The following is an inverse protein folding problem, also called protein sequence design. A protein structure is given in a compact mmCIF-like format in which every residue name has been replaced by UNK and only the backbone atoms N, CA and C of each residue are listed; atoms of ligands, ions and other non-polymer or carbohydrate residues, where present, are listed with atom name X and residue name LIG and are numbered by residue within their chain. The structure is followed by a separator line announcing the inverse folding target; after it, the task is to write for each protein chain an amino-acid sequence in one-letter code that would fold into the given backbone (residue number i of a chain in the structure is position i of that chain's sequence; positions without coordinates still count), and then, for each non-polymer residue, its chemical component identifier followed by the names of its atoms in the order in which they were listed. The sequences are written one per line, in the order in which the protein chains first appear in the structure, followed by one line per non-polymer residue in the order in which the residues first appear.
data_IF_342823441615
#
_entry.id   IF_342823441615
#
_cell.length_a   1.000
_cell.length_b   1.000
_cell.length_c   1.000
_cell.angle_alpha   90.00
_cell.angle_beta   90.00
_cell.angle_gamma   90.00
#
_symmetry.space_group_name_H-M   'P 1'
#
loop_
_entity.id
_entity.type
_entity.pdbx_description
1 polymer ?
#
# COMPACT_ATOMS: atom_id res chain seq x y z
N UNK A 1 5.72 -4.14 21.42
CA UNK A 1 6.09 -3.70 20.12
C UNK A 1 6.87 -4.67 19.68
N UNK A 2 6.23 -4.79 18.61
CA UNK A 2 7.28 -6.25 17.30
C UNK A 2 7.88 -5.18 16.58
N UNK A 3 8.78 -6.05 16.09
CA UNK A 3 9.62 -5.38 14.58
C UNK A 3 10.07 -6.64 14.08
N UNK A 4 9.84 -6.49 12.31
CA UNK A 4 10.15 -7.23 11.87
C UNK A 4 11.14 -6.86 10.34
N UNK A 5 11.68 -7.53 9.67
CA UNK A 5 12.12 -7.47 8.61
C UNK A 5 11.82 -7.25 7.74
N UNK A 6 11.54 -6.30 6.86
CA UNK A 6 10.62 -6.34 5.89
C UNK A 6 11.60 -6.62 3.97
N UNK A 7 10.79 -6.68 3.30
CA UNK A 7 10.95 -6.23 1.50
C UNK A 7 10.28 -5.12 0.75
N UNK A 8 10.43 -4.67 0.52
CA UNK A 8 9.81 -3.56 -0.40
C UNK A 8 10.07 -3.50 -1.86
N UNK A 9 9.25 -2.73 -2.65
CA UNK A 9 9.34 -3.05 -3.92
C UNK A 9 10.65 -2.62 -4.27
N UNK A 10 10.89 -2.90 -5.99
CA UNK A 10 12.30 -3.13 -6.48
C UNK A 10 13.05 -1.68 -6.60
N UNK A 11 12.05 -0.54 -6.11
CA UNK A 11 12.53 0.95 -5.85
C UNK A 11 12.42 1.49 -4.87
N UNK A 12 13.23 0.85 -3.96
CA UNK A 12 13.08 0.77 -2.11
C UNK A 12 13.53 2.16 -1.19
N UNK A 13 14.00 3.02 -1.96
CA UNK A 13 14.19 4.38 -1.74
C UNK A 13 13.06 5.65 -2.02
N UNK A 14 12.59 5.75 -3.36
CA UNK A 14 11.83 6.74 -3.57
C UNK A 14 10.86 6.37 -3.21
N UNK A 15 9.48 7.34 -2.83
CA UNK A 15 8.10 7.21 -2.57
C UNK A 15 7.06 6.89 -4.30
N UNK A 16 6.76 6.13 -3.90
CA UNK A 16 5.38 6.01 -5.10
C UNK A 16 4.89 7.11 -5.46
N UNK A 17 4.99 7.38 -7.11
CA UNK A 17 3.78 8.58 -7.76
C UNK A 17 3.60 7.83 -8.70
N UNK A 18 3.45 6.48 -9.33
CA UNK A 18 3.04 5.98 -10.22
C UNK A 18 3.14 4.74 -10.76
N UNK A 19 2.04 4.05 -11.63
CA UNK A 19 2.04 2.79 -11.38
C UNK A 19 3.06 2.01 -12.21
N UNK A 20 4.13 0.72 -11.78
CA UNK A 20 5.43 0.29 -12.69
C UNK A 20 6.25 1.16 -11.65
N UNK A 21 6.31 1.81 -10.92
CA UNK A 21 7.90 2.61 -10.49
C UNK A 21 8.51 1.81 -9.67
N UNK A 22 7.71 0.44 -9.18
CA UNK A 22 8.46 0.21 -8.33
C UNK A 22 8.84 0.10 -6.72
N UNK A 23 8.33 1.53 -6.55
CA UNK A 23 8.65 2.15 -5.46
C UNK A 23 7.06 1.42 -4.22
N UNK A 24 7.84 1.46 -2.85
CA UNK A 24 6.56 1.16 -1.78
C UNK A 24 6.19 2.81 -1.43
N UNK A 25 5.26 2.98 -1.22
CA UNK A 25 4.72 4.14 -1.28
C UNK A 25 4.95 4.88 0.17
N UNK A 26 4.85 6.39 0.34
CA UNK A 26 5.59 6.72 1.59
C UNK A 26 4.30 7.43 2.34
N UNK A 27 3.82 7.94 3.48
CA UNK A 27 2.50 8.87 4.05
C UNK A 27 1.89 7.71 4.96
N UNK A 28 0.78 8.27 5.55
CA UNK A 28 0.16 7.52 6.03
C UNK A 28 -0.85 7.11 5.37
N UNK A 29 -1.85 5.91 5.55
CA UNK A 29 -2.66 5.08 4.99
C UNK A 29 -3.55 4.04 6.26
N UNK A 30 -4.62 3.63 5.50
CA UNK A 30 -5.15 2.88 6.50
C UNK A 30 -5.43 1.61 5.73
N UNK A 31 -5.45 0.23 6.48
CA UNK A 31 -5.92 -1.15 6.04
C UNK A 31 -7.33 -1.04 5.56
N UNK A 32 -7.36 -1.10 4.32
CA UNK A 32 -8.73 -1.45 3.70
C UNK A 32 -9.43 -2.70 3.65
N UNK A 33 -8.74 -3.61 3.48
CA UNK A 33 -8.82 -5.34 3.44
C UNK A 33 -8.10 -6.02 4.09
N UNK A 34 -8.65 -7.74 4.47
CA UNK A 34 -7.68 -8.71 4.83
C UNK A 34 -7.90 -9.76 3.72
N UNK A 35 -7.15 -10.14 3.35
CA UNK A 35 -7.03 -11.30 2.61
C UNK A 35 -6.53 -13.35 3.40
N UNK A 36 -6.92 -13.83 3.37
CA UNK A 36 -6.04 -15.14 4.39
C UNK A 36 -6.15 -16.25 3.18
N UNK A 37 -6.48 -15.57 1.91
CA UNK A 37 -6.58 -16.32 0.44
C UNK A 37 -5.36 -15.97 -0.77
N UNK A 38 -4.76 -15.07 -0.34
CA UNK A 38 -3.30 -14.67 -0.96
C UNK A 38 -2.40 -15.42 -1.85
N UNK A 39 -2.37 -14.83 -2.70
CA UNK A 39 -1.24 -15.69 -3.52
C UNK A 39 0.10 -16.10 -3.00
N UNK A 40 0.40 -14.81 -2.09
CA UNK A 40 1.29 -14.39 -1.36
C UNK A 40 1.27 -14.68 0.37
N UNK A 41 0.10 -15.72 0.86
CA UNK A 41 -0.05 -16.39 2.20
C UNK A 41 -1.18 -15.71 3.08
N UNK A 42 -0.93 -14.45 3.48
CA UNK A 42 -1.99 -13.92 4.01
C UNK A 42 -1.08 -12.40 3.46
N UNK A 43 -2.73 -11.40 3.43
CA UNK A 43 -2.29 -9.96 3.24
C UNK A 43 -3.09 -8.93 3.67
N UNK A 44 -2.49 -7.72 3.46
CA UNK A 44 -3.63 -6.33 4.12
C UNK A 44 -3.25 -5.31 3.26
N UNK A 45 -4.75 -5.20 2.78
CA UNK A 45 -4.31 -4.03 1.64
C UNK A 45 -4.27 -2.60 2.32
N UNK A 46 -3.39 -1.88 1.81
CA UNK A 46 -3.13 -0.72 2.10
C UNK A 46 -3.71 0.36 1.51
N UNK A 47 -4.27 1.20 1.54
CA UNK A 47 -5.30 2.53 1.17
C UNK A 47 -4.60 3.85 0.02
N UNK A 48 -3.50 2.92 -0.73
CA UNK A 48 -2.85 4.11 -1.44
C UNK A 48 -3.47 3.69 -2.94
N UNK A 49 -4.18 4.89 -3.56
CA UNK A 49 -3.80 6.66 -3.51
C UNK A 49 -3.61 6.91 -1.74
N UNK A 50 -3.15 7.62 -1.09
CA UNK A 50 -3.60 8.72 -0.18
C UNK A 50 -4.33 10.42 -0.94
N UNK A 51 -4.59 11.22 0.16
CA UNK A 51 -5.06 12.44 -0.61
C UNK A 51 -3.61 13.01 -1.08
N UNK A 52 -2.79 13.01 -0.25
CA UNK A 52 -1.22 13.95 -0.89
C UNK A 52 -0.94 13.32 -2.05
N UNK A 53 -0.99 11.88 -2.23
CA UNK A 53 -0.58 11.11 -3.69
C UNK A 53 -1.63 11.80 -4.66
N UNK A 54 -2.78 11.80 -4.29
CA UNK A 54 -4.12 12.23 -5.51
C UNK A 54 -3.60 14.24 -6.06
N UNK A 55 -3.47 14.66 -4.91
CA UNK A 55 -2.92 16.04 -5.17
C UNK A 55 -1.83 16.18 -6.50
N UNK A 56 -0.80 15.26 -5.63
CA UNK A 56 0.19 15.84 -6.31
C UNK A 56 0.40 14.68 -7.81
N UNK A 57 -0.59 13.79 -8.26
CA UNK A 57 -1.27 13.29 -9.28
C UNK A 57 -1.82 13.94 -10.25
N UNK A 58 -2.78 14.62 -9.66
CA UNK A 58 -3.65 15.97 -10.22
C UNK A 58 -2.74 17.04 -10.40
N UNK A 59 -1.96 17.34 -10.43
CA UNK A 59 -0.80 18.39 -10.54
C UNK A 59 -0.35 18.29 -11.47
N UNK A 60 0.36 17.05 -11.59
CA UNK A 60 1.32 16.41 -12.56
C UNK A 60 1.17 16.14 -13.70
N UNK A 61 -0.81 15.70 -13.66
CA UNK A 61 -1.62 15.83 -15.16
C UNK A 61 -1.63 13.80 -15.23
N UNK A 62 -1.01 13.59 -13.95
CA UNK A 62 -1.12 11.61 -14.03
C UNK A 62 -2.67 11.16 -14.20
N UNK A 63 -3.51 12.09 -13.21
CA UNK A 63 -5.02 11.74 -13.29
C UNK A 63 -6.02 13.06 -13.42
N UNK A 64 -7.06 12.55 -13.55
CA UNK A 64 -8.13 13.24 -13.97
C UNK A 64 -9.00 14.36 -12.99
N UNK A 65 -9.74 15.31 -12.80
CA UNK A 65 -10.14 15.39 -11.99
C UNK A 65 -11.19 14.79 -11.23
N UNK A 66 -12.08 13.82 -12.08
CA UNK A 66 -13.15 12.67 -11.52
C UNK A 66 -12.35 12.04 -10.64
N UNK A 67 -11.27 11.68 -11.60
CA UNK A 67 -10.43 10.36 -10.81
C UNK A 67 -10.05 10.88 -9.08
N UNK A 68 -9.26 12.18 -9.15
CA UNK A 68 -8.52 12.91 -8.12
C UNK A 68 -9.95 12.89 -7.06
N UNK A 69 -10.93 13.38 -7.20
CA UNK A 69 -12.28 13.70 -6.71
C UNK A 69 -12.68 12.34 -5.95
N UNK A 70 -12.69 10.78 -7.03
CA UNK A 70 -13.28 9.29 -6.44
C UNK A 70 -12.23 8.97 -5.55
N UNK A 71 -10.67 9.54 -5.15
CA UNK A 71 -9.96 9.34 -4.52
C UNK A 71 -9.78 10.33 -3.01
N UNK A 72 -10.55 11.29 -3.27
CA UNK A 72 -10.48 11.78 -1.87
C UNK A 72 -11.27 11.21 -1.06
N UNK A 73 -12.66 11.68 -1.73
CA UNK A 73 -13.97 10.62 -1.05
C UNK A 73 -13.72 9.31 -1.01
N UNK A 74 -13.31 8.09 -1.22
CA UNK A 74 -12.86 7.00 -0.69
C UNK A 74 -11.96 7.07 0.56
N UNK A 75 -11.08 7.99 0.51
CA UNK A 75 -9.89 7.91 1.54
C UNK A 75 -11.13 8.79 2.74
N UNK A 76 -11.95 9.98 2.67
CA UNK A 76 -12.64 10.09 3.76
C UNK A 76 -13.55 9.66 4.47
N UNK A 77 -13.84 8.51 3.51
CA UNK A 77 -15.07 7.56 4.16
C UNK A 77 -14.24 6.37 4.70
N UNK A 78 -13.07 6.21 3.95
CA UNK A 78 -12.26 4.91 4.38
C UNK A 78 -12.74 3.77 4.26
N UNK A 79 -12.69 3.80 2.48
CA UNK A 79 -13.05 2.86 1.84
C UNK A 79 -12.21 2.69 1.04
N UNK A 80 -12.27 1.17 0.13
CA UNK A 80 -11.22 1.33 -1.04
C UNK A 80 -10.81 2.08 -1.46
N UNK A 81 -9.76 2.73 -1.92
CA UNK A 81 -9.51 3.98 -2.88
C UNK A 81 -9.31 3.38 -4.48
N UNK A 82 -10.04 4.50 -5.36
CA UNK A 82 -9.53 3.40 -6.59
C UNK A 82 -8.44 3.34 -6.60
N UNK A 83 -8.22 1.58 -7.54
CA UNK A 83 -7.17 0.77 -7.60
C UNK A 83 -6.18 1.06 -9.19
N UNK A 84 -6.92 1.38 -9.96
CA UNK A 84 -7.19 1.72 -11.33
C UNK A 84 -6.64 2.55 -11.94
N UNK A 85 -6.36 3.76 -11.18
CA UNK A 85 -5.82 4.89 -12.26
C UNK A 85 -4.22 4.72 -12.13
N UNK A 86 -3.89 6.04 -13.05
CA UNK A 86 -2.26 6.06 -13.62
C UNK A 86 -1.09 6.04 -12.30
N UNK A 87 -1.75 6.26 -10.56
CA UNK A 87 -1.10 6.18 -9.65
C UNK A 87 -0.51 5.14 -9.22
N UNK A 88 -1.26 3.83 -9.91
CA UNK A 88 -1.24 2.37 -9.35
C UNK A 88 -2.03 2.28 -8.09
N UNK A 89 -2.27 0.71 -7.79
CA UNK A 89 -2.50 0.50 -6.56
C UNK A 89 -2.35 -0.91 -6.15
N UNK A 90 -3.02 -1.73 -5.32
CA UNK A 90 -2.70 -3.31 -5.13
C UNK A 90 -1.66 -3.07 -4.14
N UNK A 91 -1.21 -2.27 -3.46
CA UNK A 91 -0.23 -2.30 -2.16
C UNK A 91 -0.90 -2.94 -1.05
N UNK A 92 -0.01 -4.09 -0.65
CA UNK A 92 -0.36 -5.35 0.28
C UNK A 92 0.88 -5.47 1.26
N UNK A 93 0.88 -5.53 2.21
CA UNK A 93 1.17 -5.97 3.57
C UNK A 93 1.08 -7.78 3.48
N UNK A 94 2.16 -8.41 3.06
CA UNK A 94 2.20 -9.81 2.34
C UNK A 94 3.19 -10.63 3.08
N UNK A 95 2.86 -12.19 2.81
CA UNK A 95 4.13 -13.02 2.93
C UNK A 95 4.89 -13.35 1.82
N UNK A 96 5.99 -14.57 2.54
CA UNK A 96 6.67 -15.11 1.31
C UNK A 96 7.96 -14.02 1.17
N UNK A 97 8.77 -13.74 2.40
CA UNK A 97 9.70 -13.18 2.51
C UNK A 97 10.13 -12.05 2.69
N UNK A 98 11.22 -11.81 3.64
CA UNK A 98 11.83 -10.46 3.75
C UNK A 98 13.16 -10.22 3.20
N UNK A 99 13.85 -11.07 2.11
CA UNK A 99 15.23 -11.30 2.05
C UNK A 99 15.30 -10.38 1.21
N UNK A 100 14.87 -9.55 0.45
CA UNK A 100 15.50 -8.58 -0.48
C UNK A 100 14.23 -7.64 -0.96
N UNK A 101 14.58 -6.33 -2.20
CA UNK A 101 13.55 -5.95 -2.24
C UNK A 101 12.74 -6.27 -3.34
N UNK A 102 11.71 -7.20 -3.45
CA UNK A 102 11.76 -8.17 -4.81
C UNK A 102 10.13 -7.60 -5.45
N UNK A 103 9.12 -6.63 -4.31
CA UNK A 103 8.14 -6.67 -5.02
C UNK A 103 7.61 -5.56 -5.85
N UNK A 104 6.67 -5.03 -6.69
CA UNK A 104 6.61 -3.99 -7.42
C UNK A 104 6.38 -2.73 -6.65
N UNK A 105 5.59 -3.14 -5.50
CA UNK A 105 5.78 -1.72 -4.46
C UNK A 105 5.03 -2.33 -2.79
N UNK A 106 4.88 -3.58 -3.07
CA UNK A 106 4.45 -4.07 -1.95
C UNK A 106 5.14 -4.22 -0.46
N UNK A 107 5.01 -4.22 0.97
CA UNK A 107 5.92 -4.81 1.80
C UNK A 107 5.74 -6.50 2.01
N UNK A 108 7.28 -6.80 1.97
CA UNK A 108 6.88 -8.34 2.15
C UNK A 108 7.63 -8.77 3.63
N UNK A 109 7.15 -9.60 4.18
CA UNK A 109 7.08 -9.94 5.39
C UNK A 109 7.64 -11.72 5.37
N UNK A 110 8.06 -12.54 6.46
CA UNK A 110 8.57 -13.64 6.02
C UNK A 110 7.05 -14.33 6.54
N UNK A 111 7.00 -15.54 6.48
CA UNK A 111 5.33 -15.87 6.49
C UNK A 111 5.12 -15.79 8.17
N UNK A 112 5.90 -16.74 9.02
CA UNK A 112 5.54 -16.18 10.56
C UNK A 112 4.97 -15.15 10.78
N UNK A 113 5.70 -14.05 10.69
CA UNK A 113 5.69 -12.62 11.07
C UNK A 113 4.32 -12.40 10.43
N UNK A 114 3.97 -12.51 9.17
CA UNK A 114 3.16 -11.88 8.63
C UNK A 114 1.99 -12.68 9.08
N UNK A 115 1.90 -13.63 9.66
CA UNK A 115 0.48 -14.88 10.10
C UNK A 115 0.58 -13.59 11.52
N UNK A 116 1.40 -13.45 12.45
CA UNK A 116 1.43 -12.66 13.67
C UNK A 116 0.69 -11.44 13.30
N UNK A 117 1.28 -10.41 12.50
CA UNK A 117 0.50 -9.12 12.41
C UNK A 117 -1.04 -9.11 11.53
N UNK A 118 -1.18 -10.17 10.88
CA UNK A 118 -2.36 -10.10 10.15
C UNK A 118 -3.57 -10.51 11.60
N UNK A 119 -3.18 -11.33 12.43
CA UNK A 119 -4.00 -11.50 13.46
C UNK A 119 -4.06 -10.52 14.43
N UNK A 120 -2.98 -9.68 14.19
CA UNK A 120 -3.31 -8.32 15.38
C UNK A 120 -3.88 -6.83 14.10
N UNK A 121 -3.79 -6.99 13.40
CA UNK A 121 -4.20 -5.95 12.80
C UNK A 121 -5.90 -6.25 11.88
N UNK A 122 -6.91 -5.49 12.66
CA UNK A 122 -8.23 -5.53 11.85
C UNK A 122 -8.10 -4.51 10.83
N UNK A 123 -9.07 -4.25 10.04
CA UNK A 123 -9.35 -3.29 8.75
C UNK A 123 -9.61 -1.71 9.57
N UNK A 124 -9.02 -1.20 8.79
CA UNK A 124 -9.25 0.76 9.93
C UNK A 124 -8.02 0.89 10.48
N UNK A 125 -6.88 -0.03 10.29
CA UNK A 125 -5.87 0.49 11.03
C UNK A 125 -5.02 1.74 10.48
N UNK A 126 -4.45 1.95 11.25
CA UNK A 126 -3.51 3.20 10.45
C UNK A 126 -2.16 2.53 10.37
N UNK A 127 -1.48 2.43 9.13
CA UNK A 127 -0.21 2.05 8.67
C UNK A 127 0.49 3.36 8.10
N UNK A 128 1.96 4.14 8.78
CA UNK A 128 2.56 4.74 8.40
C UNK A 128 3.93 4.18 8.05
N UNK A 129 4.35 4.46 6.74
CA UNK A 129 5.21 4.42 6.16
C UNK A 129 6.51 5.09 5.85
N UNK A 130 7.67 5.57 6.23
CA UNK A 130 8.35 6.10 6.24
C UNK A 130 9.85 5.63 5.93
N UNK A 131 10.51 6.81 4.67
CA UNK A 131 11.80 6.73 4.65
C UNK A 131 12.91 5.84 5.30
#
# INVERSE_FOLDING_TARGET
MRTYSIGLGFNPIDDKIKEGDGATPQGTFYVFTRNDQSKYYLSLGVSYPNVEDAERGLRDGLISRSQYEEILKANRERITPPQNTPLGGLIYIHGNGSQSDWTLGCVALDDPNMKELFDAVPVGTEVVIEP
#
